data_IF_481138029782
#
_entry.id   IF_481138029782
#
_cell.length_a   1.000
_cell.length_b   1.000
_cell.length_c   1.000
_cell.angle_alpha   90.00
_cell.angle_beta   90.00
_cell.angle_gamma   90.00
#
_symmetry.space_group_name_H-M   'P 1'
#
loop_
_entity.id
_entity.type
_entity.pdbx_description
1 polymer ?
#
# COMPACT_ATOMS: atom_id res chain seq x y z
N UNK A 1 23.23 -25.01 13.86
CA UNK A 1 21.55 -25.48 14.17
C UNK A 1 20.86 -24.21 14.65
N UNK A 2 19.96 -24.02 14.02
CA UNK A 2 19.02 -23.19 14.35
C UNK A 2 18.60 -23.45 15.36
N UNK A 3 18.19 -22.85 16.41
CA UNK A 3 17.77 -23.00 17.29
C UNK A 3 15.83 -23.52 17.38
N UNK A 4 15.45 -24.19 18.02
CA UNK A 4 13.84 -24.22 18.04
C UNK A 4 13.12 -23.29 18.47
N UNK A 5 12.26 -22.88 17.88
CA UNK A 5 11.63 -21.70 18.72
C UNK A 5 10.65 -22.10 19.56
N UNK A 6 9.59 -22.99 19.06
CA UNK A 6 8.62 -23.44 20.37
C UNK A 6 9.68 -24.43 21.23
N UNK A 7 10.00 -24.24 22.56
CA UNK A 7 10.25 -25.94 23.52
C UNK A 7 9.79 -25.22 24.95
N UNK A 8 9.38 -26.34 25.47
CA UNK A 8 8.53 -26.08 26.50
C UNK A 8 8.89 -27.03 27.50
N UNK A 9 8.78 -27.26 29.17
CA UNK A 9 9.26 -27.83 29.84
C UNK A 9 7.89 -28.13 30.55
N UNK A 10 7.63 -29.38 30.95
CA UNK A 10 6.27 -29.47 31.65
C UNK A 10 5.90 -28.68 33.01
N UNK A 11 6.64 -27.54 33.42
CA UNK A 11 6.64 -27.23 34.74
C UNK A 11 6.25 -25.80 33.98
N UNK A 12 6.31 -25.35 32.89
CA UNK A 12 5.75 -24.22 32.42
C UNK A 12 4.18 -23.89 31.65
N UNK A 13 3.14 -25.70 31.63
CA UNK A 13 1.91 -25.58 31.48
C UNK A 13 1.63 -24.48 32.20
N UNK A 14 0.28 -24.63 31.58
CA UNK A 14 -0.74 -23.70 32.35
C UNK A 14 -1.97 -23.67 32.59
N UNK A 15 -1.76 -25.46 32.20
CA UNK A 15 -3.31 -26.00 32.36
C UNK A 15 -3.64 -26.98 31.17
N UNK A 16 -4.57 -27.63 31.34
CA UNK A 16 -4.78 -28.76 29.83
C UNK A 16 -6.21 -28.91 29.44
N UNK A 17 -6.30 -29.61 28.22
CA UNK A 17 -7.64 -29.70 27.07
C UNK A 17 -8.15 -30.62 27.98
N UNK A 18 -9.85 -30.39 28.26
CA UNK A 18 -10.81 -30.62 28.88
C UNK A 18 -11.98 -31.42 27.78
N UNK A 19 -12.09 -30.82 27.06
CA UNK A 19 -12.31 -31.14 25.64
C UNK A 19 -12.36 -30.06 24.05
N UNK A 20 -12.50 -31.09 23.46
CA UNK A 20 -12.14 -30.77 21.43
C UNK A 20 -13.40 -30.84 20.72
N UNK A 21 -13.62 -29.68 19.54
CA UNK A 21 -14.59 -30.27 18.28
C UNK A 21 -13.23 -29.83 17.37
N UNK A 22 -14.09 -30.01 16.27
CA UNK A 22 -13.43 -29.69 14.78
C UNK A 22 -12.45 -29.03 14.84
N UNK A 23 -12.49 -27.82 15.32
CA UNK A 23 -11.95 -26.16 15.09
C UNK A 23 -11.57 -25.56 16.26
N UNK A 24 -11.83 -26.04 17.44
CA UNK A 24 -12.13 -25.34 18.63
C UNK A 24 -11.74 -26.46 19.88
N UNK A 25 -10.79 -25.86 20.59
CA UNK A 25 -10.73 -26.82 22.41
C UNK A 25 -11.66 -25.70 23.42
N UNK A 26 -11.30 -26.64 24.47
CA UNK A 26 -11.48 -25.62 25.81
C UNK A 26 -10.43 -26.33 26.64
N UNK A 27 -9.61 -25.43 27.32
CA UNK A 27 -9.05 -25.99 28.37
C UNK A 27 -9.46 -25.46 29.67
N UNK A 28 -8.77 -26.52 30.26
CA UNK A 28 -9.19 -26.01 32.39
C UNK A 28 -7.59 -25.53 32.56
N UNK A 29 -7.57 -24.28 33.50
CA UNK A 29 -6.83 -23.57 33.20
C UNK A 29 -5.83 -23.33 35.14
N UNK A 30 -4.94 -24.24 34.76
CA UNK A 30 -4.55 -24.64 36.82
C UNK A 30 -4.70 -23.90 38.24
N UNK A 31 -4.91 -22.46 37.72
CA UNK A 31 -4.80 -21.41 38.81
C UNK A 31 -5.47 -20.39 38.23
N UNK A 32 -6.25 -19.52 39.53
CA UNK A 32 -7.03 -18.14 39.41
C UNK A 32 -5.75 -16.91 39.09
N UNK A 33 -4.74 -17.02 39.64
CA UNK A 33 -3.67 -16.04 39.33
C UNK A 33 -3.31 -16.52 37.46
N UNK A 34 -2.93 -17.80 37.12
CA UNK A 34 -2.66 -17.61 35.87
C UNK A 34 -4.09 -17.46 34.62
N UNK A 35 -5.36 -17.85 35.13
CA UNK A 35 -6.39 -17.38 34.74
C UNK A 35 -6.18 -15.50 34.34
N UNK A 36 -5.75 -15.30 35.48
CA UNK A 36 -6.20 -13.57 35.33
C UNK A 36 -5.05 -12.93 34.34
N UNK A 37 -4.14 -13.41 34.38
CA UNK A 37 -3.20 -13.03 33.42
C UNK A 37 -3.21 -13.07 31.74
N UNK A 38 -4.63 -14.19 31.56
CA UNK A 38 -4.56 -14.31 30.07
C UNK A 38 -5.40 -13.21 29.58
N UNK A 39 -5.45 -13.10 28.43
CA UNK A 39 -6.03 -12.15 27.55
C UNK A 39 -6.47 -12.75 25.91
N UNK A 40 -8.00 -11.96 26.03
CA UNK A 40 -8.17 -12.27 24.18
C UNK A 40 -7.81 -11.94 23.22
N UNK A 41 -7.66 -12.98 22.36
CA UNK A 41 -6.53 -12.66 21.39
C UNK A 41 -5.17 -13.35 21.68
N UNK A 42 -4.86 -13.64 22.99
CA UNK A 42 -3.56 -14.54 23.28
C UNK A 42 -3.45 -15.56 22.47
N UNK A 43 -2.26 -15.64 22.10
CA UNK A 43 -1.74 -17.40 21.22
C UNK A 43 -1.11 -18.11 22.40
N UNK A 44 -1.82 -19.37 22.33
CA UNK A 44 -1.23 -20.52 23.05
C UNK A 44 -0.82 -21.77 22.48
N UNK A 45 0.17 -22.22 22.70
CA UNK A 45 1.07 -23.70 21.95
C UNK A 45 0.00 -24.66 22.99
N UNK A 46 -0.64 -25.74 22.11
CA UNK A 46 -1.15 -27.24 22.83
C UNK A 46 -0.64 -27.96 22.14
N UNK A 47 -0.05 -28.77 22.99
CA UNK A 47 0.95 -30.13 22.92
C UNK A 47 0.19 -30.95 21.91
N UNK A 48 0.49 -31.59 20.58
CA UNK A 48 0.43 -32.50 19.64
C UNK A 48 0.42 -33.70 20.40
N UNK A 49 -0.07 -34.54 19.39
CA UNK A 49 -0.50 -35.99 19.60
C UNK A 49 0.85 -36.70 19.14
N UNK A 50 1.74 -35.82 18.20
CA UNK A 50 2.51 -36.21 17.18
C UNK A 50 4.11 -35.30 18.18
N UNK A 51 4.73 -35.90 18.32
CA UNK A 51 6.74 -35.34 18.80
C UNK A 51 6.64 -34.22 18.20
N UNK A 52 7.54 -33.20 18.69
CA UNK A 52 8.27 -32.21 18.07
C UNK A 52 6.80 -31.40 17.52
N UNK A 53 5.82 -31.35 17.96
CA UNK A 53 4.53 -30.81 17.40
C UNK A 53 3.95 -29.82 18.15
N UNK A 54 3.15 -28.61 17.91
CA UNK A 54 2.68 -28.08 18.92
C UNK A 54 1.30 -27.10 17.86
N UNK A 55 -0.24 -27.43 18.41
CA UNK A 55 -1.16 -26.61 17.74
C UNK A 55 -0.98 -25.62 18.21
N UNK A 56 -1.05 -23.89 17.24
CA UNK A 56 -1.12 -23.23 17.85
C UNK A 56 -2.96 -22.69 17.40
N UNK A 57 -3.16 -21.89 18.92
CA UNK A 57 -4.83 -21.23 18.92
C UNK A 57 -4.83 -20.47 19.67
N UNK A 58 -5.63 -19.35 19.36
CA UNK A 58 -6.24 -18.23 20.29
C UNK A 58 -6.94 -18.40 21.27
N UNK A 59 -7.40 -17.61 22.24
CA UNK A 59 -8.16 -17.33 23.15
C UNK A 59 -9.06 -16.63 22.52
N UNK A 60 -10.82 -17.03 22.67
CA UNK A 60 -11.47 -16.65 21.88
C UNK A 60 -12.38 -16.33 23.34
N UNK A 61 -12.87 -16.87 24.10
CA UNK A 61 -13.79 -16.38 25.60
C UNK A 61 -12.97 -16.76 26.73
N UNK A 62 -12.98 -16.58 27.89
CA UNK A 62 -12.44 -16.41 29.08
C UNK A 62 -13.56 -16.91 29.52
N UNK A 63 -13.84 -18.13 30.77
CA UNK A 63 -14.76 -18.06 32.06
C UNK A 63 -14.35 -18.27 32.68
N UNK A 64 -15.26 -17.81 34.35
CA UNK A 64 -15.14 -17.81 35.26
C UNK A 64 -15.81 -18.15 36.25
N UNK A 65 -15.88 -19.15 36.89
CA UNK A 65 -17.13 -19.77 37.76
C UNK A 65 -16.93 -19.97 39.04
N UNK A 66 -17.32 -18.77 40.07
CA UNK A 66 -17.23 -19.06 41.21
C UNK A 66 -18.24 -20.13 41.87
N UNK A 67 -17.50 -20.87 43.01
CA UNK A 67 -18.39 -21.59 43.59
C UNK A 67 -19.36 -21.22 44.84
N UNK A 68 -20.44 -21.69 44.36
CA UNK A 68 -21.44 -21.05 45.08
C UNK A 68 -21.50 -22.21 46.15
N UNK A 69 -20.97 -21.84 47.19
CA UNK A 69 -20.95 -22.23 48.52
C UNK A 69 -22.46 -22.29 49.45
N UNK A 70 -23.05 -23.20 48.60
CA UNK A 70 -24.69 -23.50 48.94
C UNK A 70 -24.49 -24.41 50.23
N UNK A 71 -24.52 -23.74 51.35
CA UNK A 71 -24.45 -24.56 52.70
C UNK A 71 -25.76 -25.28 52.62
N UNK A 72 -25.78 -26.57 52.19
CA UNK A 72 -26.81 -27.79 52.73
C UNK A 72 -25.93 -28.73 53.57
N UNK A 73 -26.97 -28.69 54.54
CA UNK A 73 -26.78 -29.01 55.96
C UNK A 73 -26.91 -30.70 55.70
N UNK A 74 -26.30 -31.33 54.75
CA UNK A 74 -26.35 -33.15 54.69
C UNK A 74 -25.19 -33.78 54.61
N UNK A 75 -24.87 -34.00 55.81
CA UNK A 75 -23.67 -34.84 55.60
C UNK A 75 -23.59 -35.94 54.79
N UNK A 76 -22.78 -36.30 53.64
CA UNK A 76 -22.46 -37.33 53.32
C UNK A 76 -22.40 -37.72 51.57
N UNK A 77 -21.98 -36.12 51.08
CA UNK A 77 -21.16 -36.66 49.40
C UNK A 77 -20.22 -35.35 49.55
N UNK A 78 -19.00 -35.67 49.34
CA UNK A 78 -17.82 -34.73 48.77
C UNK A 78 -18.07 -34.34 47.48
N UNK A 79 -18.89 -33.30 47.00
CA UNK A 79 -19.06 -32.59 46.11
C UNK A 79 -18.33 -31.83 46.32
N UNK A 80 -17.07 -32.04 45.55
CA UNK A 80 -16.13 -31.11 45.08
C UNK A 80 -16.27 -30.43 43.54
N UNK A 81 -17.20 -29.24 43.59
CA UNK A 81 -17.29 -28.23 42.75
C UNK A 81 -16.38 -27.10 42.87
N UNK A 82 -15.27 -27.68 42.14
CA UNK A 82 -14.05 -26.88 41.87
C UNK A 82 -14.38 -25.92 40.95
N UNK A 83 -14.23 -24.57 41.20
CA UNK A 83 -14.27 -23.43 40.69
C UNK A 83 -13.42 -23.94 39.32
N UNK A 84 -14.10 -23.62 38.05
CA UNK A 84 -13.70 -24.41 36.48
C UNK A 84 -13.09 -23.07 36.04
N UNK A 85 -11.79 -22.68 35.72
CA UNK A 85 -11.22 -22.04 35.21
C UNK A 85 -10.80 -22.48 33.62
N UNK A 86 -12.30 -21.52 32.41
CA UNK A 86 -11.88 -22.43 31.27
C UNK A 86 -11.51 -21.42 30.67
N UNK A 87 -10.78 -21.72 29.13
CA UNK A 87 -11.01 -21.16 27.88
C UNK A 87 -11.33 -21.67 26.80
N UNK A 88 -11.38 -21.05 25.83
CA UNK A 88 -12.27 -21.63 24.69
C UNK A 88 -10.85 -20.91 24.00
N UNK A 89 -10.38 -22.08 23.43
CA UNK A 89 -9.46 -21.68 21.92
C UNK A 89 -10.05 -22.27 20.91
N UNK A 90 -9.68 -21.24 19.62
CA UNK A 90 -9.85 -21.72 18.26
C UNK A 90 -8.23 -21.77 17.64
N UNK A 91 -8.30 -23.14 16.60
CA UNK A 91 -7.37 -23.05 16.31
C UNK A 91 -6.45 -22.02 15.33
N UNK A 92 -5.71 -21.92 15.33
CA UNK A 92 -4.97 -21.35 14.20
C UNK A 92 -4.04 -22.03 13.29
N UNK A 93 -3.17 -22.56 13.52
CA UNK A 93 -2.39 -23.67 12.81
C UNK A 93 -1.54 -24.74 13.71
N UNK A 94 -0.60 -25.50 12.72
CA UNK A 94 0.24 -26.54 13.61
C UNK A 94 2.15 -25.90 13.59
N UNK A 95 2.51 -25.53 14.10
CA UNK A 95 3.90 -25.49 14.63
C UNK A 95 4.71 -26.58 14.26
N UNK A 96 6.09 -27.35 13.99
CA UNK A 96 6.66 -28.38 13.83
C UNK A 96 8.35 -27.88 13.88
N UNK A 97 8.85 -28.72 14.82
CA UNK A 97 10.39 -28.39 14.93
C UNK A 97 11.12 -28.89 13.58
N UNK A 98 10.59 -29.38 13.21
CA UNK A 98 11.03 -29.96 11.33
C UNK A 98 9.83 -30.72 10.76
N UNK A 99 9.86 -29.99 9.20
CA UNK A 99 9.50 -30.70 8.42
C UNK A 99 10.32 -31.41 7.14
N UNK A 100 11.07 -32.39 6.80
CA UNK A 100 11.62 -32.62 6.05
C UNK A 100 13.47 -31.76 6.55
N UNK A 101 13.76 -31.06 5.80
CA UNK A 101 14.91 -30.70 6.10
C UNK A 101 14.87 -29.26 6.47
N UNK A 102 13.75 -28.66 6.61
CA UNK A 102 13.13 -27.64 7.10
C UNK A 102 12.92 -27.66 8.57
N UNK A 103 13.56 -26.59 9.58
CA UNK A 103 13.67 -26.32 10.70
C UNK A 103 12.56 -24.85 11.33
N UNK A 104 11.67 -25.64 12.42
CA UNK A 104 10.39 -24.30 12.71
C UNK A 104 9.64 -23.65 11.96
N UNK A 105 8.46 -25.29 11.19
CA UNK A 105 7.45 -24.73 9.84
C UNK A 105 6.30 -24.57 10.74
N UNK A 106 5.72 -23.56 10.32
CA UNK A 106 4.47 -23.41 10.43
C UNK A 106 2.98 -23.40 9.32
N UNK A 107 2.40 -24.07 10.02
CA UNK A 107 1.12 -24.59 8.45
C UNK A 107 0.28 -24.02 9.55
N UNK A 108 -0.67 -23.36 8.33
CA UNK A 108 -2.26 -22.70 8.43
C UNK A 108 -3.16 -24.13 9.05
N UNK A 109 -3.21 -25.35 8.41
CA UNK A 109 -3.71 -26.17 9.06
C UNK A 109 -3.41 -27.27 9.73
N UNK A 110 -4.38 -27.65 10.35
CA UNK A 110 -3.92 -28.53 11.89
C UNK A 110 -4.21 -29.47 11.24
N UNK A 111 -2.79 -30.92 11.16
CA UNK A 111 -3.09 -31.80 10.64
C UNK A 111 -3.80 -33.16 12.00
N UNK A 112 -3.96 -33.07 13.26
CA UNK A 112 -4.44 -34.00 14.14
C UNK A 112 -4.73 -32.95 15.39
N UNK A 113 -6.02 -32.83 16.22
CA UNK A 113 -6.75 -32.42 17.15
C UNK A 113 -5.55 -32.61 18.21
N UNK A 114 -5.88 -32.20 19.18
CA UNK A 114 -5.20 -32.22 20.31
C UNK A 114 -5.53 -33.54 20.91
N UNK A 115 -5.14 -33.84 22.22
CA UNK A 115 -5.54 -34.66 22.91
C UNK A 115 -5.98 -34.66 24.05
N UNK A 116 -7.44 -35.05 24.71
CA UNK A 116 -7.81 -34.65 25.75
C UNK A 116 -6.60 -34.82 26.58
N UNK A 117 -6.36 -33.75 27.72
CA UNK A 117 -5.28 -33.26 28.86
C UNK A 117 -3.73 -33.25 28.07
N UNK A 118 -3.90 -32.81 27.22
CA UNK A 118 -2.51 -32.23 26.51
C UNK A 118 -2.30 -31.29 26.66
N UNK A 119 -1.45 -30.87 27.47
CA UNK A 119 -0.78 -29.46 28.15
C UNK A 119 -0.66 -28.65 27.24
N UNK A 120 -1.44 -27.01 28.03
CA UNK A 120 -1.34 -25.27 27.04
C UNK A 120 0.29 -25.16 28.19
N UNK A 121 0.64 -24.05 26.81
CA UNK A 121 1.31 -23.49 27.16
C UNK A 121 1.13 -21.74 26.68
N UNK A 122 1.74 -20.93 27.58
CA UNK A 122 1.52 -19.43 26.98
C UNK A 122 2.52 -19.13 25.60
N UNK A 123 2.32 -18.27 24.61
CA UNK A 123 3.23 -17.90 23.87
C UNK A 123 3.20 -16.41 24.03
N UNK A 124 4.46 -16.09 24.53
CA UNK A 124 4.90 -14.63 24.68
C UNK A 124 6.26 -14.61 25.05
N UNK A 125 6.24 -13.20 25.03
CA UNK A 125 8.40 -12.48 24.68
C UNK A 125 8.90 -12.85 23.32
N UNK A 126 10.34 -13.58 23.71
CA UNK A 126 10.85 -13.75 22.64
C UNK A 126 10.33 -14.95 22.09
N UNK A 127 9.50 -15.87 22.80
CA UNK A 127 8.82 -17.33 22.04
C UNK A 127 7.51 -16.42 20.62
N UNK A 128 7.07 -15.32 21.10
CA UNK A 128 6.27 -14.71 20.11
C UNK A 128 6.70 -14.11 19.49
N UNK A 129 8.15 -13.51 19.54
CA UNK A 129 8.63 -12.54 18.30
C UNK A 129 8.94 -13.67 17.59
N UNK A 130 9.71 -15.01 17.96
CA UNK A 130 10.47 -15.66 17.36
C UNK A 130 9.80 -16.41 16.29
N UNK A 131 7.83 -16.93 16.78
CA UNK A 131 6.79 -17.75 15.92
C UNK A 131 6.91 -16.56 14.68
N UNK A 132 6.10 -15.45 14.87
CA UNK A 132 6.29 -14.41 14.25
C UNK A 132 6.82 -14.04 12.59
N UNK A 133 8.21 -13.60 13.31
CA UNK A 133 9.43 -14.46 12.00
C UNK A 133 9.36 -15.16 11.64
N UNK A 134 9.22 -16.55 12.27
CA UNK A 134 8.93 -17.84 11.55
C UNK A 134 7.71 -17.67 10.43
N UNK A 135 6.97 -17.52 10.93
CA UNK A 135 5.40 -17.12 9.87
C UNK A 135 5.93 -16.11 8.97
N UNK A 136 6.59 -15.06 8.90
CA UNK A 136 6.95 -14.15 8.10
C UNK A 136 7.88 -14.39 6.80
N UNK A 137 9.06 -15.42 7.42
CA UNK A 137 10.12 -15.47 6.93
C UNK A 137 10.18 -17.12 5.69
N UNK A 138 9.00 -17.59 6.11
CA UNK A 138 8.31 -18.84 5.48
C UNK A 138 7.54 -18.33 4.19
N UNK A 139 7.38 -17.27 3.65
CA UNK A 139 6.14 -16.86 2.63
C UNK A 139 7.79 -16.01 1.86
N UNK A 140 8.72 -15.59 2.19
CA UNK A 140 9.59 -14.84 1.78
C UNK A 140 10.95 -15.68 1.63
N UNK A 141 11.43 -15.97 0.40
CA UNK A 141 12.58 -16.55 0.60
C UNK A 141 13.95 -15.38 0.24
N UNK A 142 13.27 -14.06 -0.02
CA UNK A 142 14.70 -13.60 0.13
C UNK A 142 14.52 -12.00 0.78
N UNK A 143 13.68 -11.94 1.80
CA UNK A 143 13.82 -10.31 2.39
C UNK A 143 12.99 -10.39 3.68
N UNK A 144 13.47 -9.63 4.63
CA UNK A 144 13.58 -9.54 6.03
C UNK A 144 11.74 -9.01 6.45
N UNK A 145 11.72 -9.27 7.34
CA UNK A 145 10.41 -9.60 7.70
C UNK A 145 10.29 -7.48 8.46
N UNK A 146 9.07 -7.19 8.13
CA UNK A 146 8.52 -5.68 8.63
C UNK A 146 8.45 -5.71 9.70
N UNK A 147 9.37 -4.87 10.50
CA UNK A 147 8.72 -4.59 12.32
C UNK A 147 7.60 -3.54 12.00
N UNK A 148 6.39 -3.67 12.52
CA UNK A 148 5.53 -2.33 12.23
C UNK A 148 4.76 -2.34 13.46
N UNK A 149 5.18 -2.88 14.76
CA UNK A 149 5.26 -2.55 16.17
C UNK A 149 5.13 -3.82 16.78
N UNK A 150 4.47 -3.26 18.29
CA UNK A 150 4.42 -4.47 19.00
C UNK A 150 2.81 -4.74 19.36
N UNK A 151 2.72 -6.18 20.24
CA UNK A 151 1.33 -6.69 20.52
C UNK A 151 0.69 -6.10 21.88
N UNK A 152 -0.09 -5.59 21.74
CA UNK A 152 -0.94 -4.83 22.73
C UNK A 152 -1.09 -5.86 23.71
N UNK A 153 -1.10 -6.75 24.03
CA UNK A 153 -1.15 -7.85 24.87
C UNK A 153 0.30 -8.61 25.43
N UNK A 154 1.25 -8.05 24.75
CA UNK A 154 2.52 -8.32 25.17
C UNK A 154 3.66 -7.62 24.35
N UNK A 155 4.03 -6.32 24.93
CA UNK A 155 4.86 -5.25 24.56
C UNK A 155 6.11 -5.45 24.74
N UNK A 156 6.68 -6.74 24.92
CA UNK A 156 7.77 -7.19 24.54
C UNK A 156 8.34 -7.73 23.57
N UNK A 157 7.29 -8.36 22.81
CA UNK A 157 7.30 -9.35 21.99
C UNK A 157 6.78 -7.91 20.06
N UNK A 158 7.43 -7.98 18.94
CA UNK A 158 7.39 -7.45 18.21
C UNK A 158 6.59 -7.98 16.86
N UNK A 159 5.97 -7.45 15.92
CA UNK A 159 4.75 -7.84 14.78
C UNK A 159 5.30 -7.52 14.16
N UNK A 160 5.37 -8.68 12.91
CA UNK A 160 6.09 -8.55 12.06
C UNK A 160 4.90 -8.96 10.87
N UNK A 161 5.32 -8.13 9.99
CA UNK A 161 4.59 -8.45 8.41
C UNK A 161 5.54 -9.10 7.79
N UNK A 162 5.13 -9.43 6.60
CA UNK A 162 5.50 -10.34 5.30
C UNK A 162 5.74 -9.24 4.16
N UNK A 163 6.82 -8.56 4.18
CA UNK A 163 6.85 -6.96 2.94
C UNK A 163 6.52 -7.62 1.45
N UNK A 164 6.82 -9.05 0.85
CA UNK A 164 6.40 -9.66 -0.27
C UNK A 164 4.99 -9.42 -0.27
N UNK A 165 4.64 -10.20 0.50
CA UNK A 165 2.95 -10.20 0.65
C UNK A 165 2.00 -9.35 0.68
N UNK A 166 2.84 -7.92 1.45
CA UNK A 166 2.23 -6.48 1.82
C UNK A 166 2.39 -5.77 0.51
N UNK A 167 3.52 -5.68 -0.21
CA UNK A 167 4.10 -5.01 -0.96
C UNK A 167 3.72 -5.64 -2.46
N UNK A 168 3.15 -6.65 -2.80
CA UNK A 168 2.74 -7.43 -4.18
C UNK A 168 1.02 -7.20 -4.26
N UNK A 169 0.15 -7.01 -3.04
CA UNK A 169 -0.96 -6.43 -3.16
C UNK A 169 -1.22 -5.52 -2.41
N UNK A 170 -2.40 -5.09 -2.52
CA UNK A 170 -3.39 -4.06 -2.21
C UNK A 170 -3.20 -3.97 -0.36
N UNK A 171 -3.15 -2.83 0.36
CA UNK A 171 -3.33 -2.98 1.73
C UNK A 171 -4.35 -1.25 1.90
N UNK A 172 -5.42 -0.97 2.76
CA UNK A 172 -6.39 0.33 3.30
C UNK A 172 -5.55 0.03 4.64
N UNK A 173 -4.99 1.34 5.14
CA UNK A 173 -4.94 1.80 6.56
C UNK A 173 -6.22 2.79 6.68
N UNK A 174 -7.34 2.44 7.66
CA UNK A 174 -8.66 2.83 7.66
C UNK A 174 -8.39 3.36 9.37
N UNK A 175 -9.48 4.42 9.70
CA UNK A 175 -9.15 4.89 11.24
C UNK A 175 -10.06 5.97 10.97
N UNK A 176 -10.54 6.86 12.53
CA UNK A 176 -10.97 7.87 12.56
C UNK A 176 -9.83 8.77 12.71
N UNK A 177 -10.06 10.03 12.24
CA UNK A 177 -8.96 11.52 13.19
C UNK A 177 -8.11 10.90 13.87
N UNK A 178 -6.82 11.32 14.17
CA UNK A 178 -5.83 11.13 15.19
C UNK A 178 -5.95 9.20 15.16
N UNK A 179 -6.11 8.42 14.76
CA UNK A 179 -6.15 6.73 15.09
C UNK A 179 -4.67 6.39 14.91
N UNK A 180 -4.10 7.36 14.49
CA UNK A 180 -2.70 6.85 14.05
C UNK A 180 -2.13 6.55 12.09
N UNK A 181 -3.10 7.13 11.55
CA UNK A 181 -3.01 6.06 10.13
C UNK A 181 -1.46 6.35 9.66
N UNK A 182 -1.77 7.90 9.62
CA UNK A 182 0.06 8.51 9.06
C UNK A 182 1.32 7.72 9.82
N UNK A 183 0.84 7.67 11.10
CA UNK A 183 2.13 7.23 11.46
C UNK A 183 2.39 6.07 11.46
N UNK A 184 0.98 5.17 11.18
CA UNK A 184 1.43 3.70 10.85
C UNK A 184 1.78 3.19 9.11
N UNK A 185 1.63 4.36 8.37
CA UNK A 185 2.03 4.64 7.04
C UNK A 185 4.01 5.00 7.00
N UNK A 186 3.97 5.79 8.04
CA UNK A 186 5.27 6.64 8.01
C UNK A 186 6.11 5.08 8.74
N UNK A 187 5.68 4.35 9.44
CA UNK A 187 6.75 3.18 10.39
C UNK A 187 6.33 2.17 9.15
N UNK A 188 5.60 2.26 8.12
CA UNK A 188 5.81 1.20 6.95
C UNK A 188 6.91 1.50 6.54
N UNK A 189 6.62 3.06 5.65
CA UNK A 189 7.59 3.82 4.59
C UNK A 189 9.39 3.22 5.18
N UNK A 190 9.33 3.76 6.85
CA UNK A 190 10.76 3.40 7.18
C UNK A 190 11.20 2.06 7.37
N UNK A 191 10.32 0.90 7.58
CA UNK A 191 10.80 -0.24 7.26
C UNK A 191 11.30 -0.46 6.06
N UNK A 192 10.13 0.16 4.87
CA UNK A 192 10.54 -0.13 3.50
C UNK A 192 11.67 0.07 2.93
N UNK A 193 12.29 1.71 3.35
CA UNK A 193 13.57 2.12 3.35
C UNK A 193 14.67 1.57 3.79
N UNK A 194 14.71 0.23 4.76
CA UNK A 194 15.77 -0.52 5.12
C UNK A 194 15.77 -1.49 3.83
N UNK A 195 14.82 -1.80 3.57
CA UNK A 195 15.14 -3.07 2.71
C UNK A 195 16.17 -2.98 1.04
N UNK A 196 17.04 -3.88 0.98
CA UNK A 196 18.15 -3.86 -0.20
C UNK A 196 17.76 -3.36 -1.06
N UNK A 197 16.80 -3.89 -2.01
CA UNK A 197 15.65 -3.77 -3.31
C UNK A 197 14.20 -3.33 -3.04
N UNK A 198 14.45 -1.79 -2.22
CA UNK A 198 13.17 -1.60 -2.40
C UNK A 198 12.73 0.01 -3.59
N UNK A 199 11.86 -0.26 -4.14
CA UNK A 199 11.13 0.83 -4.49
C UNK A 199 10.20 1.31 -4.68
N UNK A 200 9.81 2.15 -3.97
CA UNK A 200 7.93 2.75 -3.74
C UNK A 200 8.34 4.01 -3.95
N UNK A 201 7.29 4.28 -4.16
CA UNK A 201 6.29 6.37 -4.49
C UNK A 201 5.30 6.26 -3.70
N UNK A 202 5.72 7.43 -2.60
CA UNK A 202 4.81 7.40 -1.82
C UNK A 202 4.22 9.18 -2.46
N UNK A 203 2.53 9.06 -2.56
CA UNK A 203 2.35 10.21 -2.89
C UNK A 203 1.42 11.48 -1.67
N UNK A 204 2.16 12.13 -1.07
CA UNK A 204 1.97 12.50 0.22
C UNK A 204 0.98 14.16 -0.27
N UNK A 205 -0.15 13.90 -0.63
CA UNK A 205 -1.42 14.93 -0.55
C UNK A 205 -1.57 15.50 0.34
N UNK A 206 -1.11 15.46 1.58
CA UNK A 206 -0.84 16.53 2.41
C UNK A 206 0.26 16.94 3.14
N UNK A 207 1.28 17.06 2.42
CA UNK A 207 2.44 17.10 3.24
C UNK A 207 2.97 16.54 4.20
N UNK A 208 2.25 15.25 5.51
CA UNK A 208 2.53 14.51 6.15
C UNK A 208 3.87 14.22 6.32
N UNK A 209 5.02 13.33 4.83
CA UNK A 209 5.93 12.85 5.26
C UNK A 209 6.91 13.38 4.59
N UNK A 210 6.61 15.18 3.86
CA UNK A 210 7.56 15.80 3.16
C UNK A 210 8.05 16.96 4.43
N UNK A 211 7.49 16.88 5.60
CA UNK A 211 8.56 17.71 6.62
C UNK A 211 10.01 17.18 6.80
N UNK A 212 10.66 18.45 7.18
CA UNK A 212 12.04 18.33 7.86
C UNK A 212 12.62 17.29 8.55
N UNK A 213 11.22 17.17 9.68
CA UNK A 213 11.18 16.45 10.73
C UNK A 213 11.74 14.73 10.17
N UNK A 214 10.92 14.06 9.26
CA UNK A 214 10.61 12.77 8.61
C UNK A 214 12.10 12.89 7.53
N UNK A 215 13.29 12.91 8.00
CA UNK A 215 14.77 12.24 7.42
C UNK A 215 15.34 10.92 8.06
N UNK A 216 14.59 10.36 7.17
CA UNK A 216 15.67 8.79 7.43
C UNK A 216 16.32 8.18 5.98
N UNK A 217 17.36 8.17 6.47
CA UNK A 217 17.81 7.37 5.22
C UNK A 217 16.89 6.07 4.37
N UNK A 218 17.16 6.34 3.10
CA UNK A 218 16.85 5.26 2.12
C UNK A 218 15.68 5.96 1.61
N UNK A 219 15.21 7.11 2.44
CA UNK A 219 13.89 8.02 1.93
C UNK A 219 14.95 9.51 0.84
N UNK A 220 14.10 9.74 0.03
CA UNK A 220 14.09 10.81 -1.09
C UNK A 220 13.06 11.78 -1.30
N UNK A 221 13.02 13.03 -0.70
CA UNK A 221 11.76 13.53 -0.57
C UNK A 221 12.31 14.43 -2.12
N UNK A 222 10.65 14.51 -2.85
CA UNK A 222 10.31 15.17 -4.16
C UNK A 222 9.42 16.52 -3.96
N UNK A 223 9.31 17.09 -4.69
CA UNK A 223 8.38 18.12 -4.44
C UNK A 223 7.91 18.71 -5.84
N UNK A 224 6.40 18.84 -6.10
CA UNK A 224 5.97 19.62 -7.56
C UNK A 224 6.31 20.67 -7.91
N UNK A 225 6.82 21.65 -8.65
CA UNK A 225 7.22 22.40 -9.44
C UNK A 225 6.37 23.71 -8.33
N UNK A 226 6.08 24.46 -7.61
CA UNK A 226 5.44 25.55 -7.40
C UNK A 226 5.51 26.90 -8.41
N UNK A 227 4.77 27.95 -8.54
CA UNK A 227 5.58 28.94 -9.33
C UNK A 227 6.93 29.67 -9.07
N UNK A 228 7.20 29.60 -7.82
CA UNK A 228 8.54 30.32 -7.27
C UNK A 228 9.37 29.51 -7.99
N UNK A 229 9.79 28.34 -8.55
CA UNK A 229 10.18 26.91 -8.69
C UNK A 229 10.45 26.99 -10.42
N UNK A 230 10.04 27.61 -10.98
CA UNK A 230 9.96 27.61 -12.41
C UNK A 230 11.03 27.95 -13.35
N UNK A 231 11.63 29.40 -12.57
CA UNK A 231 13.06 29.78 -13.17
C UNK A 231 14.32 28.65 -12.89
N UNK A 232 14.01 28.11 -12.01
CA UNK A 232 15.26 27.50 -11.60
C UNK A 232 15.84 26.21 -12.19
N UNK A 233 16.86 26.18 -12.45
CA UNK A 233 17.58 25.13 -13.40
C UNK A 233 17.99 23.92 -12.91
N UNK A 234 17.91 23.15 -13.47
CA UNK A 234 18.24 21.25 -13.24
C UNK A 234 17.18 20.60 -11.58
N UNK A 235 16.87 21.10 -12.38
CA UNK A 235 15.18 20.98 -11.03
C UNK A 235 14.58 19.94 -10.78
N UNK A 236 15.18 18.75 -11.29
CA UNK A 236 15.70 17.45 -11.18
C UNK A 236 16.66 17.19 -10.11
N UNK A 237 17.29 17.46 -10.51
CA UNK A 237 18.73 17.02 -9.07
C UNK A 237 18.85 18.15 -8.27
N UNK A 238 18.01 19.06 -8.44
CA UNK A 238 17.31 19.69 -6.96
C UNK A 238 16.00 19.26 -6.40
N UNK A 239 15.42 17.77 -6.80
CA UNK A 239 14.79 17.24 -6.24
C UNK A 239 13.10 18.15 -6.50
N UNK A 240 12.98 19.31 -7.62
CA UNK A 240 12.15 19.54 -8.22
C UNK A 240 10.91 18.82 -9.49
N UNK A 241 9.78 18.19 -9.08
CA UNK A 241 9.83 17.49 -10.36
C UNK A 241 8.97 18.41 -10.91
N UNK A 242 8.86 18.62 -12.20
CA UNK A 242 7.93 18.69 -13.44
C UNK A 242 7.04 17.74 -14.25
N UNK A 243 5.90 17.69 -14.40
CA UNK A 243 5.33 16.90 -14.96
C UNK A 243 4.53 17.32 -16.17
N UNK A 244 5.52 17.10 -17.24
CA UNK A 244 4.71 17.69 -18.07
C UNK A 244 3.75 17.18 -18.78
N UNK A 245 3.19 17.68 -19.57
CA UNK A 245 1.51 18.20 -20.22
C UNK A 245 1.73 16.83 -21.51
N UNK A 246 2.84 17.12 -21.88
CA UNK A 246 3.31 15.60 -23.15
C UNK A 246 3.78 14.34 -22.84
N UNK A 247 3.33 13.99 -21.53
CA UNK A 247 3.36 12.85 -20.68
C UNK A 247 2.12 12.18 -21.28
N UNK A 248 1.07 12.52 -20.54
CA UNK A 248 -0.23 12.71 -20.48
C UNK A 248 -0.78 11.62 -21.70
N UNK A 249 -1.48 10.84 -21.48
CA UNK A 249 -2.34 10.19 -22.67
C UNK A 249 -3.54 10.80 -23.03
N UNK A 250 -3.94 10.04 -23.70
CA UNK A 250 -5.46 11.10 -24.25
C UNK A 250 -7.12 10.99 -23.60
N UNK A 251 -6.89 10.13 -22.85
CA UNK A 251 -8.19 9.93 -21.90
C UNK A 251 -7.77 11.44 -20.59
N UNK A 252 -6.17 11.35 -20.08
CA UNK A 252 -6.06 12.26 -19.10
C UNK A 252 -6.46 13.46 -19.28
N UNK A 253 -5.18 13.91 -21.03
CA UNK A 253 -5.57 15.00 -21.41
C UNK A 253 -7.02 15.57 -21.56
N UNK A 254 -8.19 14.32 -22.01
CA UNK A 254 -9.09 14.65 -22.32
C UNK A 254 -9.96 15.24 -20.75
N UNK A 255 -9.20 14.26 -19.46
CA UNK A 255 -10.45 14.63 -18.73
C UNK A 255 -9.60 16.07 -17.83
N UNK A 256 -8.60 16.85 -18.21
CA UNK A 256 -8.24 17.97 -17.77
C UNK A 256 -8.83 18.89 -18.51
N UNK A 257 -9.10 18.69 -20.00
CA UNK A 257 -9.42 19.92 -20.86
C UNK A 257 -10.97 19.82 -21.06
N UNK A 258 -11.52 18.82 -21.48
CA UNK A 258 -12.58 18.31 -21.53
C UNK A 258 -14.05 18.96 -20.99
N UNK A 259 -14.52 19.19 -21.08
CA UNK A 259 -16.52 19.26 -20.43
C UNK A 259 -17.05 18.28 -21.31
N UNK A 260 -17.37 17.17 -20.75
CA UNK A 260 -18.08 16.06 -20.74
C UNK A 260 -19.56 16.53 -20.78
N UNK A 261 -19.78 17.44 -20.81
CA UNK A 261 -21.50 18.41 -20.60
C UNK A 261 -21.62 19.36 -21.65
N UNK A 262 -20.41 19.19 -22.49
CA UNK A 262 -20.59 20.32 -23.84
C UNK A 262 -21.05 19.32 -24.99
N UNK A 263 -21.67 19.97 -25.68
CA UNK A 263 -22.81 19.37 -27.00
C UNK A 263 -21.23 19.24 -27.84
N UNK A 264 -20.71 20.18 -28.11
CA UNK A 264 -19.29 19.66 -28.78
C UNK A 264 -18.27 18.49 -28.37
N UNK A 265 -17.98 18.42 -27.22
CA UNK A 265 -17.56 17.28 -26.67
C UNK A 265 -16.60 16.17 -27.45
N UNK A 266 -16.83 15.43 -28.13
CA UNK A 266 -16.79 14.56 -29.13
C UNK A 266 -15.74 15.30 -30.16
N UNK A 267 -16.44 16.99 -30.75
CA UNK A 267 -15.43 17.31 -32.04
C UNK A 267 -14.59 18.14 -31.31
N UNK A 268 -13.80 18.75 -30.09
CA UNK A 268 -13.10 18.97 -29.29
C UNK A 268 -12.15 17.96 -29.45
N UNK A 269 -12.59 16.94 -29.02
CA UNK A 269 -11.47 15.59 -28.51
C UNK A 269 -11.01 14.82 -29.53
N UNK A 270 -11.83 14.84 -30.91
CA UNK A 270 -11.33 14.47 -32.40
C UNK A 270 -10.37 14.95 -32.68
N UNK A 271 -10.88 16.85 -33.12
CA UNK A 271 -9.66 17.30 -33.30
C UNK A 271 -8.43 17.98 -32.76
N UNK A 272 -8.97 18.19 -31.45
CA UNK A 272 -7.76 17.80 -30.27
C UNK A 272 -6.27 16.89 -30.91
N UNK A 273 -6.77 15.39 -30.78
CA UNK A 273 -6.39 14.25 -30.67
C UNK A 273 -5.36 14.72 -32.48
N UNK A 274 -6.36 14.88 -32.71
CA UNK A 274 -5.30 14.76 -34.51
C UNK A 274 -4.35 15.97 -35.08
N UNK A 275 -4.83 16.69 -34.23
CA UNK A 275 -3.82 18.33 -33.68
C UNK A 275 -2.18 18.32 -33.43
N UNK A 276 -2.81 17.31 -32.35
CA UNK A 276 -1.84 16.80 -30.93
C UNK A 276 -0.64 15.76 -31.95
N UNK A 277 -0.95 15.01 -32.19
CA UNK A 277 -1.06 13.74 -33.86
C UNK A 277 0.07 14.60 -34.52
N UNK A 278 -0.51 15.57 -35.40
CA UNK A 278 0.28 15.96 -36.09
C UNK A 278 1.57 16.80 -35.55
N UNK A 279 1.37 17.19 -34.38
CA UNK A 279 2.61 18.24 -34.21
C UNK A 279 3.72 17.17 -33.46
N UNK A 280 2.89 15.82 -32.67
CA UNK A 280 4.19 14.89 -32.07
C UNK A 280 4.97 14.42 -33.57
N UNK A 281 4.13 14.07 -34.58
CA UNK A 281 4.74 13.39 -35.68
C UNK A 281 5.88 14.55 -36.91
N UNK A 282 5.57 15.39 -36.49
CA UNK A 282 6.46 16.62 -36.93
C UNK A 282 7.99 16.59 -36.32
N UNK A 283 7.82 16.16 -34.75
CA UNK A 283 8.72 16.36 -33.90
C UNK A 283 9.63 15.50 -33.69
N UNK A 284 9.31 13.88 -34.73
CA UNK A 284 10.36 12.65 -35.01
C UNK A 284 10.29 12.68 -36.41
N UNK A 285 9.67 13.26 -37.28
CA UNK A 285 10.01 13.34 -38.68
C UNK A 285 11.58 13.15 -39.32
N UNK A 286 11.65 12.24 -39.89
CA UNK A 286 13.01 11.61 -40.49
C UNK A 286 13.30 10.93 -39.26
N UNK A 287 13.37 10.09 -38.21
CA UNK A 287 13.64 9.15 -37.09
C UNK A 287 13.03 8.19 -37.14
N UNK A 288 13.30 7.26 -36.92
CA UNK A 288 12.93 5.36 -37.24
C UNK A 288 11.60 5.24 -36.23
N UNK A 289 11.58 6.34 -35.28
CA UNK A 289 10.11 6.26 -34.56
C UNK A 289 8.86 7.31 -35.51
N UNK A 290 9.18 7.49 -36.61
CA UNK A 290 8.12 8.38 -37.44
C UNK A 290 6.86 7.40 -37.73
N UNK A 291 6.55 6.49 -38.45
CA UNK A 291 5.59 5.39 -38.16
C UNK A 291 4.81 4.74 -36.98
N UNK A 292 5.69 5.05 -35.55
CA UNK A 292 5.22 4.49 -34.69
C UNK A 292 4.66 5.41 -33.62
N UNK A 293 4.69 6.50 -33.93
CA UNK A 293 4.20 7.55 -33.12
C UNK A 293 2.51 7.50 -33.18
N UNK A 294 1.61 7.60 -31.58
CA UNK A 294 0.61 7.91 -31.78
C UNK A 294 0.00 8.93 -30.65
N UNK A 295 -1.08 9.10 -29.96
CA UNK A 295 -1.47 10.32 -29.75
C UNK A 295 -1.14 10.54 -27.98
N UNK A 296 -0.84 8.91 -27.90
CA UNK A 296 -0.29 8.52 -26.70
C UNK A 296 1.31 8.52 -26.40
N UNK A 297 2.20 8.52 -27.28
CA UNK A 297 3.45 8.43 -27.68
C UNK A 297 3.91 9.55 -26.36
N UNK A 298 5.04 9.36 -25.63
CA UNK A 298 5.72 10.11 -25.17
C UNK A 298 6.57 11.06 -25.54
N UNK A 299 6.02 11.67 -26.35
CA UNK A 299 7.40 12.99 -27.67
C UNK A 299 6.23 14.37 -26.96
N UNK A 300 7.40 15.01 -26.62
CA UNK A 300 7.45 16.69 -26.77
C UNK A 300 6.56 17.29 -27.74
N UNK A 301 5.62 17.93 -27.58
CA UNK A 301 5.35 18.98 -28.76
C UNK A 301 4.80 19.88 -28.58
N UNK A 302 4.64 21.20 -29.35
CA UNK A 302 4.28 22.22 -29.05
C UNK A 302 2.70 22.85 -28.72
N UNK A 303 1.92 22.87 -27.90
CA UNK A 303 0.86 23.04 -27.14
C UNK A 303 0.17 23.95 -27.71
N UNK A 304 1.02 24.92 -28.09
CA UNK A 304 1.03 26.81 -28.73
C UNK A 304 0.50 26.70 -29.74
N UNK A 305 1.36 26.06 -30.40
CA UNK A 305 1.00 25.55 -31.85
C UNK A 305 -0.15 24.90 -32.40
N UNK A 306 -0.77 24.15 -31.19
CA UNK A 306 -1.62 22.96 -31.34
C UNK A 306 -3.23 24.02 -31.12
N UNK A 307 -3.00 25.20 -30.05
CA UNK A 307 -3.81 25.62 -29.90
C UNK A 307 -3.99 27.15 -31.11
N UNK A 308 -3.22 27.48 -31.51
CA UNK A 308 -3.05 28.62 -32.71
C UNK A 308 -3.87 27.74 -33.86
N UNK A 309 -3.63 26.32 -34.09
CA UNK A 309 -4.23 25.69 -35.26
C UNK A 309 -5.73 25.36 -34.68
N UNK A 310 -6.22 25.12 -33.59
CA UNK A 310 -7.55 24.87 -32.69
C UNK A 310 -8.73 25.98 -33.19
N UNK A 311 -7.68 27.20 -32.86
CA UNK A 311 -8.17 28.74 -33.00
C UNK A 311 -8.25 28.86 -34.60
N UNK A 312 -7.35 28.51 -35.45
CA UNK A 312 -7.73 28.80 -37.01
C UNK A 312 -9.15 28.12 -37.39
N UNK A 313 -9.21 26.65 -37.00
CA UNK A 313 -10.07 25.87 -37.42
C UNK A 313 -11.83 26.72 -36.42
N UNK A 314 -11.99 26.90 -35.33
CA UNK A 314 -12.96 27.43 -34.88
C UNK A 314 -13.28 28.81 -35.74
N UNK A 315 -12.65 29.50 -36.58
CA UNK A 315 -12.99 30.91 -37.23
C UNK A 315 -12.73 30.07 -38.33
N UNK A 316 -12.99 29.29 -39.04
CA UNK A 316 -12.38 29.01 -40.59
C UNK A 316 -13.70 29.20 -41.06
N UNK A 317 -13.29 29.80 -42.68
CA UNK A 317 -14.76 30.09 -43.45
C UNK A 317 -13.96 28.95 -44.64
N UNK A 318 -14.87 28.38 -45.25
CA UNK A 318 -14.82 27.81 -46.43
C UNK A 318 -15.56 28.37 -47.37
N UNK A 319 -14.80 28.02 -49.18
CA UNK A 319 -15.80 28.43 -50.31
C UNK A 319 -17.17 27.97 -50.29
N UNK A 320 -18.24 28.52 -50.57
CA UNK A 320 -19.66 28.51 -50.30
C UNK A 320 -20.09 27.57 -52.05
N UNK A 321 -21.10 27.77 -52.05
CA UNK A 321 -22.03 27.07 -53.08
C UNK A 321 -21.84 27.97 -54.69
N UNK A 322 -21.59 29.23 -54.53
CA UNK A 322 -21.41 30.11 -55.60
C UNK A 322 -20.44 30.80 -55.42
N UNK A 323 -20.12 30.93 -56.52
CA UNK A 323 -18.60 31.83 -57.06
C UNK A 323 -18.83 33.03 -55.78
N UNK A 324 -17.27 32.92 -55.25
CA UNK A 324 -16.83 34.22 -54.39
C UNK A 324 -17.78 34.06 -53.22
N UNK A 325 -18.62 33.17 -52.41
CA UNK A 325 -19.28 32.86 -51.15
C UNK A 325 -18.73 32.28 -50.43
N UNK A 326 -18.19 32.66 -48.93
CA UNK A 326 -18.12 32.01 -48.22
C UNK A 326 -19.01 31.27 -47.27
N UNK A 327 -18.48 30.27 -46.63
CA UNK A 327 -19.94 29.73 -45.82
C UNK A 327 -18.80 28.92 -44.46
N UNK A 328 -19.20 29.14 -43.25
CA UNK A 328 -18.73 28.65 -41.92
C UNK A 328 -17.88 27.24 -42.14
N UNK A 329 -16.72 27.09 -41.99
CA UNK A 329 -16.52 25.78 -42.11
C UNK A 329 -16.82 24.57 -40.91
N UNK A 330 -16.83 23.55 -41.13
CA UNK A 330 -17.09 22.47 -40.45
C UNK A 330 -17.10 22.26 -38.76
N UNK A 331 -16.19 23.13 -38.32
CA UNK A 331 -15.43 23.18 -36.73
C UNK A 331 -15.96 24.80 -36.12
N UNK A 332 -16.48 25.93 -37.65
CA UNK A 332 -16.51 26.96 -36.70
C UNK A 332 -17.58 27.52 -35.58
N UNK A 333 -17.22 27.75 -34.44
CA UNK A 333 -17.93 27.88 -32.97
C UNK A 333 -18.00 26.79 -32.70
N UNK A 334 -17.06 25.72 -32.92
CA UNK A 334 -17.68 24.61 -31.83
C UNK A 334 -16.43 24.50 -30.98
N UNK A 335 -15.20 24.98 -31.25
CA UNK A 335 -14.09 24.94 -30.39
C UNK A 335 -14.11 26.12 -29.58
N UNK A 336 -14.28 26.81 -29.66
CA UNK A 336 -14.29 28.38 -28.82
C UNK A 336 -14.10 28.31 -27.04
N UNK A 337 -15.49 27.13 -26.78
CA UNK A 337 -15.13 27.22 -25.25
C UNK A 337 -13.65 26.10 -24.83
N UNK A 338 -13.89 25.55 -25.73
CA UNK A 338 -12.48 24.55 -25.41
C UNK A 338 -11.40 25.27 -25.86
N UNK A 339 -10.81 26.45 -26.61
CA UNK A 339 -9.91 26.71 -27.09
C UNK A 339 -10.11 27.97 -25.47
N UNK A 340 -10.93 28.74 -24.74
CA UNK A 340 -10.66 29.16 -23.86
C UNK A 340 -10.71 28.62 -22.43
N UNK A 341 -10.39 27.43 -22.54
CA UNK A 341 -10.57 26.44 -21.59
C UNK A 341 -9.11 25.96 -21.70
N UNK A 342 -8.77 26.13 -22.57
CA UNK A 342 -6.87 25.54 -22.81
C UNK A 342 -5.69 26.74 -22.36
N UNK A 343 -6.67 27.74 -23.43
CA UNK A 343 -5.63 29.46 -23.15
C UNK A 343 -5.55 29.58 -21.34
N UNK A 344 -6.92 29.13 -20.81
CA UNK A 344 -6.81 29.55 -19.50
C UNK A 344 -5.74 28.46 -18.00
N UNK A 345 -5.66 27.25 -18.45
CA UNK A 345 -4.96 26.38 -18.13
C UNK A 345 -3.53 26.44 -18.33
N UNK A 346 -3.22 26.92 -19.47
CA UNK A 346 -1.66 27.56 -19.85
C UNK A 346 -1.00 28.62 -19.63
N UNK A 347 -2.26 29.89 -18.74
CA UNK A 347 -2.08 30.98 -18.23
C UNK A 347 -1.90 31.16 -16.85
N UNK A 348 -2.26 29.88 -16.48
CA UNK A 348 -2.21 29.49 -15.13
C UNK A 348 -0.94 29.08 -14.65
N UNK A 349 -0.14 29.50 -13.57
CA UNK A 349 1.02 30.09 -13.07
C UNK A 349 1.01 28.71 -12.26
N UNK A 350 0.30 28.36 -11.10
CA UNK A 350 -0.32 26.89 -10.65
C UNK A 350 -0.26 25.77 -11.31
N UNK A 351 -0.10 25.90 -12.78
CA UNK A 351 0.02 24.50 -13.37
C UNK A 351 1.17 24.83 -14.31
N UNK A 352 1.76 25.20 -13.87
CA UNK A 352 3.64 25.64 -14.39
C UNK A 352 4.16 24.65 -14.38
N UNK A 353 3.89 23.74 -13.53
CA UNK A 353 4.79 22.58 -13.25
C UNK A 353 4.28 21.63 -14.71
N UNK A 354 3.60 21.47 -15.37
CA UNK A 354 3.01 21.20 -16.26
C UNK A 354 3.07 21.91 -17.63
N UNK A 355 2.99 22.75 -17.74
CA UNK A 355 2.89 23.81 -18.67
C UNK A 355 3.83 24.68 -19.09
N UNK A 356 4.65 24.77 -18.35
CA UNK A 356 5.94 25.97 -18.21
C UNK A 356 6.87 25.33 -18.44
N UNK A 357 7.17 24.70 -19.63
CA UNK A 357 8.19 23.79 -19.77
C UNK A 357 9.34 24.59 -20.67
N UNK A 358 10.49 24.03 -20.13
CA UNK A 358 11.84 25.00 -20.54
C UNK A 358 12.82 23.66 -21.86
N UNK A 359 13.53 24.13 -22.23
CA UNK A 359 13.97 23.51 -23.15
C UNK A 359 14.26 22.10 -22.70
N UNK A 360 14.97 22.10 -21.51
CA UNK A 360 14.83 20.80 -21.01
C UNK A 360 14.13 19.63 -20.69
N UNK A 361 13.35 20.03 -19.86
CA UNK A 361 12.06 19.03 -19.54
C UNK A 361 11.19 18.74 -21.05
N UNK A 362 11.33 18.86 -22.17
CA UNK A 362 11.21 18.76 -23.45
C UNK A 362 12.34 17.93 -24.38
N UNK A 363 13.02 17.33 -23.30
CA UNK A 363 14.57 16.36 -24.04
C UNK A 363 13.87 15.28 -23.71
N UNK A 364 14.23 14.03 -24.78
CA UNK A 364 14.31 12.63 -24.56
C UNK A 364 15.56 12.30 -22.86
N UNK A 365 16.31 13.56 -23.27
CA UNK A 365 17.05 12.59 -22.32
C UNK A 365 16.72 13.53 -20.50
N UNK A 366 16.12 13.72 -20.53
CA UNK A 366 15.05 14.47 -19.21
C UNK A 366 14.56 13.15 -18.75
N UNK A 367 13.32 12.89 -19.66
CA UNK A 367 12.44 11.64 -19.58
C UNK A 367 13.13 10.53 -19.13
N UNK A 368 14.54 9.68 -19.54
CA UNK A 368 15.33 8.70 -19.33
C UNK A 368 15.98 9.36 -17.70
N UNK A 369 16.23 10.75 -17.69
CA UNK A 369 16.65 11.04 -15.91
C UNK A 369 15.51 10.59 -15.29
N UNK A 370 14.57 11.29 -15.61
CA UNK A 370 12.83 11.19 -14.44
C UNK A 370 12.40 10.09 -14.53
N UNK A 371 12.52 9.38 -15.81
CA UNK A 371 12.11 7.50 -15.55
C UNK A 371 13.12 7.22 -14.26
N UNK A 372 14.42 7.28 -15.01
CA UNK A 372 15.48 6.40 -13.90
C UNK A 372 15.50 6.99 -12.13
N UNK A 373 15.21 8.24 -11.78
CA UNK A 373 14.66 8.53 -10.53
C UNK A 373 13.73 8.12 -10.00
N UNK A 374 12.49 7.72 -10.32
CA UNK A 374 11.06 7.18 -9.93
C UNK A 374 11.42 5.69 -10.00
N UNK A 375 11.92 4.98 -11.31
CA UNK A 375 12.00 3.62 -11.36
C UNK A 375 13.15 2.88 -11.42
N UNK A 376 13.66 3.54 -10.65
CA UNK A 376 15.07 3.01 -10.19
C UNK A 376 15.25 2.00 -9.51
N UNK A 377 15.93 0.26 -9.59
CA UNK A 377 14.89 -0.88 -8.55
C UNK A 377 15.67 -0.44 -7.20
N UNK A 378 16.97 -0.16 -7.02
CA UNK A 378 17.74 -0.11 -5.73
C UNK A 378 17.53 1.31 -5.17
N UNK A 379 16.10 2.16 -5.47
CA UNK A 379 16.08 3.31 -5.30
C UNK A 379 15.45 4.12 -4.24
N UNK A 380 15.09 2.69 -3.18
CA UNK A 380 14.52 3.49 -1.96
C UNK A 380 13.10 4.11 -1.79
N UNK A 381 12.62 4.21 -0.92
CA UNK A 381 11.47 5.23 -1.02
C UNK A 381 11.58 6.68 -1.25
N UNK A 382 10.73 6.74 -2.40
CA UNK A 382 10.43 8.58 -3.20
C UNK A 382 9.27 8.89 -2.72
N UNK A 383 9.40 9.94 -1.50
CA UNK A 383 8.33 10.69 -1.29
C UNK A 383 7.63 11.82 -2.36
N UNK A 384 6.88 11.92 -2.64
CA UNK A 384 6.34 12.90 -3.84
C UNK A 384 5.31 14.05 -2.78
N UNK A 385 5.67 15.05 -2.47
CA UNK A 385 4.92 16.20 -1.74
C UNK A 385 4.32 16.83 -3.00
N UNK A 386 2.62 16.76 -3.00
CA UNK A 386 1.79 17.32 -3.81
C UNK A 386 0.82 18.23 -2.87
N UNK A 387 1.26 18.63 -1.61
CA UNK A 387 0.32 19.72 -0.72
C UNK A 387 0.03 21.13 -1.78
N UNK A 388 0.99 21.65 -2.74
CA UNK A 388 0.79 22.53 -3.31
C UNK A 388 0.59 22.53 -4.81
N UNK A 389 -0.27 21.27 -5.22
CA UNK A 389 -0.75 21.09 -6.46
C UNK A 389 -2.19 21.16 -6.46
N UNK A 390 -2.55 22.31 -7.58
CA UNK A 390 -4.32 22.92 -7.55
C UNK A 390 -4.64 21.43 -7.29
N UNK A 391 -6.03 21.51 -6.73
CA UNK A 391 -7.30 20.71 -6.93
C UNK A 391 -8.45 20.45 -8.15
#
# INVERSE_FOLDING_TARGET
>A
MESIVLRYDKGESIGSINSVDTGMATAIIDSDDVLSQLQINQLIAIQSPKSGRYIIAMIVKIYRKATDMTLNDDEDEEDTSSAFNQVRLVFVGEFMDKAGEQSNVFRRNVSAVPSISALCYKIEGTRLTDLMQTISNKLATSISPLAIGKYTMDESSIAYMDGDKLFQRHAAIVGSTGSGKSFCVACIVEQMAKLKHSNAILFDIHGEYSSTDFKIDGIKQYKIATPGDLATSEKLNNNILMVPYWLLNYEEMQALLLDRSDQNAPNQAMIFSREVLAEKEKGVEGTIYEHLITVDSPVAYDLQTVLTRLKSKDEEMVPGARAGSEKLGPYNGKLTRFNQRLENKLSDKRMGFMFSLQTEEKSQNWLKDFARVLMKADGGVKVIDMSEVPS
#
